data_IF_278847105149
#
_entry.id   IF_278847105149
#
_cell.length_a   1.000
_cell.length_b   1.000
_cell.length_c   1.000
_cell.angle_alpha   90.00
_cell.angle_beta   90.00
_cell.angle_gamma   90.00
#
_symmetry.space_group_name_H-M   'P 1'
#
loop_
_entity.id
_entity.type
_entity.pdbx_description
1 polymer ?
#
# COMPACT_ATOMS: atom_id res chain seq x y z
N UNK A 1 4.28 -14.04 0.46
CA UNK A 1 3.43 -13.68 0.17
C UNK A 1 3.42 -12.01 0.63
N UNK A 2 3.14 -11.35 -0.85
CA UNK A 2 3.38 -9.93 -0.27
C UNK A 2 2.15 -8.97 0.38
N UNK A 3 2.52 -8.09 1.62
CA UNK A 3 1.77 -7.93 2.18
C UNK A 3 0.74 -7.17 1.65
N UNK A 4 -0.80 -7.09 1.78
CA UNK A 4 -1.69 -6.29 1.37
C UNK A 4 -1.50 -4.75 1.39
N UNK A 5 -0.83 -4.24 2.82
CA UNK A 5 -0.87 -2.78 3.35
C UNK A 5 0.27 -2.24 2.02
N UNK A 6 1.43 -3.18 1.52
CA UNK A 6 2.29 -2.32 0.89
C UNK A 6 1.50 -2.38 -0.71
N UNK A 7 0.99 -3.31 -0.88
CA UNK A 7 -0.05 -3.16 -2.13
C UNK A 7 -1.15 -1.62 -2.43
N UNK A 8 -1.83 -1.67 -1.02
CA UNK A 8 -2.39 -0.73 -1.06
C UNK A 8 -1.54 0.36 -1.28
N UNK A 9 -0.78 0.99 -0.12
CA UNK A 9 0.00 2.11 -0.15
C UNK A 9 1.23 2.38 -0.98
N UNK A 10 1.33 1.37 -2.24
CA UNK A 10 2.61 2.16 -3.71
C UNK A 10 1.11 2.14 -4.79
N UNK A 11 -0.18 1.58 -4.62
CA UNK A 11 -0.94 1.99 -5.82
C UNK A 11 -1.80 3.02 -4.91
N UNK A 12 -1.82 2.99 -4.31
CA UNK A 12 -2.98 4.53 -3.79
C UNK A 12 -4.25 4.29 -3.63
N UNK A 13 -4.66 2.76 -3.38
CA UNK A 13 -5.86 2.30 -3.27
C UNK A 13 -6.71 2.11 -2.63
N UNK A 14 -8.14 3.56 -2.75
CA UNK A 14 -8.88 3.09 -1.42
C UNK A 14 -9.30 1.91 -1.46
N UNK A 15 -9.19 0.73 0.19
CA UNK A 15 -10.20 -0.47 0.20
C UNK A 15 -11.47 0.13 -0.39
N UNK A 16 -11.71 -1.29 0.22
CA UNK A 16 -13.68 -1.53 -0.56
C UNK A 16 -14.73 -0.66 0.52
N UNK A 17 -14.18 -0.67 1.67
CA UNK A 17 -14.73 0.05 2.68
C UNK A 17 -14.60 1.36 2.97
N UNK A 18 -13.58 1.97 1.94
CA UNK A 18 -13.07 3.21 2.36
C UNK A 18 -14.36 3.89 0.84
N UNK A 19 -14.31 3.16 -0.05
CA UNK A 19 -15.16 3.64 -1.23
C UNK A 19 -16.61 3.03 -0.78
N UNK A 20 -16.92 2.46 -0.35
CA UNK A 20 -18.66 2.13 0.16
C UNK A 20 -18.70 3.61 0.99
N UNK A 21 -17.97 3.95 1.96
CA UNK A 21 -18.71 4.57 2.82
C UNK A 21 -18.51 5.81 2.16
N UNK A 22 -17.58 6.18 1.32
CA UNK A 22 -17.53 7.42 0.67
C UNK A 22 -18.70 7.49 -1.02
N UNK A 23 -18.95 6.10 -1.31
CA UNK A 23 -19.93 6.38 -2.06
C UNK A 23 -21.68 6.68 -1.12
N UNK A 24 -21.93 5.67 -0.36
CA UNK A 24 -23.05 5.57 0.58
C UNK A 24 -23.11 7.30 1.54
N UNK A 25 -22.25 7.98 2.00
CA UNK A 25 -22.55 8.90 2.77
C UNK A 25 -22.42 10.43 1.84
N UNK A 26 -21.63 10.36 0.43
CA UNK A 26 -22.26 11.63 -0.30
C UNK A 26 -23.29 11.28 -1.12
N UNK A 27 -24.02 10.19 -1.61
CA UNK A 27 -25.29 9.66 -1.86
C UNK A 27 -26.28 10.32 -0.62
N UNK A 28 -26.04 9.95 0.60
CA UNK A 28 -26.82 10.28 1.64
C UNK A 28 -26.62 11.62 1.68
N UNK A 29 -25.84 12.91 1.53
CA UNK A 29 -25.41 14.13 1.26
C UNK A 29 -26.06 14.75 0.32
N UNK A 30 -26.48 13.99 -0.85
CA UNK A 30 -26.75 14.55 -2.19
C UNK A 30 -28.44 14.65 -1.63
N UNK A 31 -28.93 13.12 -1.17
CA UNK A 31 -30.58 13.46 -0.42
C UNK A 31 -30.80 14.69 -0.04
N UNK A 32 -29.71 15.20 0.97
CA UNK A 32 -30.30 16.12 1.99
C UNK A 32 -30.11 17.59 1.26
N UNK A 33 -30.16 17.47 0.37
CA UNK A 33 -30.04 19.32 -0.56
C UNK A 33 -30.55 19.00 -1.87
N UNK A 34 -31.24 17.59 -1.90
CA UNK A 34 -31.78 17.43 -3.43
C UNK A 34 -33.36 18.06 -3.16
N UNK A 35 -34.13 18.92 -4.09
CA UNK A 35 -34.95 19.35 -4.42
C UNK A 35 -36.28 18.40 -3.63
N UNK A 36 -37.23 18.74 -3.34
CA UNK A 36 -38.22 17.82 -2.83
C UNK A 36 -39.05 17.78 -3.72
N UNK A 37 -38.97 18.45 -5.10
CA UNK A 37 -39.91 17.93 -6.51
C UNK A 37 -39.46 16.19 -6.90
N UNK A 38 -38.17 15.86 -6.53
CA UNK A 38 -37.56 14.30 -6.89
C UNK A 38 -37.92 13.56 -5.85
N UNK A 39 -38.24 12.72 -6.71
CA UNK A 39 -39.02 11.16 -6.19
C UNK A 39 -38.03 10.45 -4.93
N UNK A 40 -36.86 10.42 -5.10
CA UNK A 40 -35.78 10.20 -4.57
C UNK A 40 -35.99 11.01 -3.32
N UNK A 41 -35.88 12.22 -3.16
CA UNK A 41 -36.30 13.38 -2.12
C UNK A 41 -37.09 12.65 -1.16
N UNK A 42 -38.05 12.78 -1.74
CA UNK A 42 -39.63 12.42 -1.50
C UNK A 42 -39.55 11.03 -0.52
N UNK A 43 -38.96 10.34 -1.14
CA UNK A 43 -39.17 8.53 -0.59
C UNK A 43 -38.24 8.90 0.61
N UNK A 44 -36.66 9.29 0.11
CA UNK A 44 -35.95 9.31 1.55
C UNK A 44 -36.69 10.23 2.88
N UNK A 45 -37.27 11.36 2.68
CA UNK A 45 -38.30 12.24 3.77
C UNK A 45 -39.00 11.10 4.42
N UNK A 46 -40.17 10.42 3.31
CA UNK A 46 -40.76 9.42 3.98
C UNK A 46 -40.26 8.66 4.77
N UNK A 47 -38.84 8.09 4.38
CA UNK A 47 -37.91 6.55 5.72
C UNK A 47 -37.45 7.42 6.63
N UNK A 48 -36.96 9.00 6.79
CA UNK A 48 -36.98 9.46 7.86
C UNK A 48 -37.92 9.92 8.53
N UNK A 49 -38.44 10.03 8.25
CA UNK A 49 -40.24 10.57 9.38
C UNK A 49 -41.12 9.81 9.73
N UNK A 50 -40.94 7.84 8.88
CA UNK A 50 -41.29 7.03 9.41
C UNK A 50 -40.75 6.03 10.26
N UNK A 51 -39.16 6.45 10.62
CA UNK A 51 -38.01 5.94 11.45
C UNK A 51 -37.95 4.14 10.58
N UNK A 52 -38.46 4.15 9.22
CA UNK A 52 -38.19 3.03 8.49
C UNK A 52 -36.42 2.30 8.20
N UNK A 53 -36.37 1.47 9.11
CA UNK A 53 -35.14 1.18 9.31
C UNK A 53 -35.05 0.01 8.00
N UNK A 54 -34.57 0.67 6.71
CA UNK A 54 -33.77 -0.05 5.60
C UNK A 54 -32.94 -0.79 5.59
N UNK A 55 -32.16 -1.65 4.90
CA UNK A 55 -31.08 -2.34 4.84
C UNK A 55 -30.29 -1.32 4.50
N UNK A 56 -30.14 -0.08 3.76
CA UNK A 56 -30.09 0.69 3.31
C UNK A 56 -29.45 1.87 4.04
N UNK A 57 -30.52 2.56 5.19
CA UNK A 57 -30.21 3.31 6.19
C UNK A 57 -29.86 2.60 7.42
N UNK A 58 -29.63 1.01 7.88
CA UNK A 58 -29.00 0.18 8.74
C UNK A 58 -27.84 0.73 8.61
N UNK A 59 -27.22 0.37 7.25
CA UNK A 59 -25.39 0.22 6.96
C UNK A 59 -25.19 1.62 6.54
N UNK A 60 -25.93 3.02 6.23
CA UNK A 60 -25.40 4.16 6.44
C UNK A 60 -24.80 4.50 7.90
N UNK A 61 -25.92 4.58 8.46
CA UNK A 61 -25.68 4.40 10.18
C UNK A 61 -24.46 3.70 11.22
N UNK A 62 -24.39 2.46 10.45
CA UNK A 62 -23.32 1.48 11.05
C UNK A 62 -21.98 2.36 10.63
N UNK A 63 -21.94 3.04 9.33
CA UNK A 63 -20.51 2.98 8.89
C UNK A 63 -20.49 4.64 9.49
N UNK A 64 -21.60 5.21 9.64
CA UNK A 64 -21.43 6.61 10.06
C UNK A 64 -20.59 7.09 11.67
N UNK A 65 -21.62 5.79 12.18
CA UNK A 65 -20.38 5.35 13.56
C UNK A 65 -19.25 5.14 13.80
N UNK A 66 -18.85 3.88 12.67
CA UNK A 66 -17.70 3.66 12.16
C UNK A 66 -16.13 4.51 12.51
N UNK A 67 -17.09 5.51 11.13
CA UNK A 67 -15.96 6.39 11.23
C UNK A 67 -16.14 7.66 12.04
N UNK A 68 -16.75 7.67 13.00
CA UNK A 68 -16.77 8.45 14.13
C UNK A 68 -17.97 10.05 13.72
N UNK A 69 -18.50 9.92 12.78
CA UNK A 69 -19.43 11.19 12.23
C UNK A 69 -20.41 11.68 13.03
N UNK A 70 -20.57 10.58 14.44
CA UNK A 70 -21.81 11.02 15.27
C UNK A 70 -21.07 12.10 16.29
N UNK A 71 -19.38 11.60 16.64
CA UNK A 71 -19.22 12.29 17.45
C UNK A 71 -18.59 13.42 16.95
N UNK A 72 -17.89 13.90 15.52
CA UNK A 72 -17.76 14.92 15.18
C UNK A 72 -18.21 15.11 13.94
N UNK A 73 -19.68 15.77 13.98
CA UNK A 73 -20.52 16.44 13.38
C UNK A 73 -19.81 17.04 11.69
N UNK A 74 -20.59 17.02 10.47
CA UNK A 74 -20.00 17.84 9.55
C UNK A 74 -20.19 19.29 9.89
N UNK A 75 -19.09 19.90 9.56
CA UNK A 75 -19.38 21.46 9.78
C UNK A 75 -19.58 22.17 8.95
N UNK A 76 -19.53 21.79 7.34
CA UNK A 76 -19.85 22.36 6.27
C UNK A 76 -21.13 22.63 5.97
N UNK A 77 -21.71 23.21 5.67
CA UNK A 77 -23.50 23.90 5.28
C UNK A 77 -23.93 23.86 3.90
N UNK A 78 -22.91 23.47 2.82
CA UNK A 78 -23.12 23.16 1.75
C UNK A 78 -22.82 22.19 1.29
N UNK A 79 -23.50 21.05 0.13
CA UNK A 79 -23.34 19.84 -0.17
C UNK A 79 -22.03 19.45 -0.82
N UNK A 80 -21.33 20.65 -1.64
CA UNK A 80 -19.99 20.25 -1.93
C UNK A 80 -18.69 20.00 -0.93
N UNK A 81 -19.20 21.43 0.29
CA UNK A 81 -18.54 21.01 1.58
C UNK A 81 -18.57 19.74 2.36
N UNK A 82 -19.57 19.49 2.63
CA UNK A 82 -20.29 18.13 3.36
C UNK A 82 -19.37 17.10 2.52
N UNK A 83 -19.32 17.13 1.20
CA UNK A 83 -18.99 15.77 0.37
C UNK A 83 -17.76 15.75 0.70
N UNK A 84 -16.87 17.13 0.62
CA UNK A 84 -15.36 17.22 0.73
C UNK A 84 -14.62 16.69 2.06
N UNK A 85 -15.31 16.86 2.61
CA UNK A 85 -15.29 16.85 4.45
C UNK A 85 -14.95 15.40 4.78
N UNK A 86 -16.15 14.81 4.09
CA UNK A 86 -16.30 13.20 4.24
C UNK A 86 -15.52 12.23 4.02
N UNK A 87 -15.21 13.01 2.67
CA UNK A 87 -13.65 12.50 2.12
C UNK A 87 -12.54 12.33 2.50
N UNK A 88 -12.56 13.75 3.66
CA UNK A 88 -11.25 13.83 3.80
C UNK A 88 -11.28 12.99 5.15
N UNK A 89 -12.33 13.04 6.39
CA UNK A 89 -12.27 12.17 7.25
C UNK A 89 -12.05 10.69 7.12
N UNK A 90 -12.49 9.98 5.72
CA UNK A 90 -12.46 8.70 5.35
C UNK A 90 -11.24 8.76 4.49
N UNK A 91 -10.27 9.64 4.44
CA UNK A 91 -8.91 9.40 4.19
C UNK A 91 -8.17 9.21 4.91
N UNK A 92 -8.38 9.74 6.03
CA UNK A 92 -7.75 10.11 7.22
C UNK A 92 -7.76 8.78 8.53
N UNK A 93 -9.22 8.31 8.34
CA UNK A 93 -9.45 6.96 9.09
C UNK A 93 -8.77 5.73 8.97
N UNK A 94 -8.50 5.80 7.30
CA UNK A 94 -7.92 4.85 6.03
C UNK A 94 -6.40 4.62 6.18
N UNK A 95 -6.02 6.02 6.04
CA UNK A 95 -4.08 6.19 6.47
C UNK A 95 -4.04 5.70 7.95
N UNK A 96 -4.80 6.26 9.02
CA UNK A 96 -4.46 5.35 10.34
C UNK A 96 -4.20 4.04 10.36
N UNK A 97 -5.64 3.23 9.93
CA UNK A 97 -6.11 2.23 9.73
C UNK A 97 -4.75 1.27 9.25
N UNK A 98 -4.65 1.87 8.20
CA UNK A 98 -3.33 1.24 7.23
C UNK A 98 -2.06 1.26 8.23
N UNK A 99 -1.56 2.37 8.90
CA UNK A 99 -0.71 2.54 9.50
C UNK A 99 -0.24 1.64 11.08
N UNK A 100 -1.48 1.03 11.48
CA UNK A 100 -1.63 0.45 12.94
C UNK A 100 -1.38 -1.14 11.85
N UNK A 101 -1.74 -1.64 10.73
CA UNK A 101 -1.86 -2.56 10.10
C UNK A 101 -0.75 -3.19 9.82
N UNK A 102 0.63 -1.94 9.70
CA UNK A 102 1.62 -1.88 9.13
C UNK A 102 2.55 -2.44 11.03
N UNK A 103 2.21 -1.87 11.68
CA UNK A 103 2.80 -2.09 12.83
C UNK A 103 3.39 -3.63 13.42
N UNK A 104 2.62 -4.39 13.17
CA UNK A 104 2.19 -5.90 14.01
C UNK A 104 3.19 -6.73 12.30
N UNK A 105 4.01 -5.74 11.71
CA UNK A 105 4.18 -6.58 10.53
C UNK A 105 5.74 -6.64 10.05
N UNK A 106 6.84 -7.25 10.96
CA UNK A 106 8.44 -7.24 10.83
C UNK A 106 8.88 -7.37 9.76
N UNK A 107 7.58 -8.00 8.41
CA UNK A 107 8.85 -7.80 7.03
C UNK A 107 8.43 -6.47 6.19
N UNK A 108 7.00 -5.52 6.70
CA UNK A 108 7.03 -4.23 6.60
C UNK A 108 8.02 -3.20 7.11
N UNK A 109 8.63 -3.82 8.01
CA UNK A 109 9.91 -2.52 9.05
C UNK A 109 10.25 -1.47 8.23
N UNK A 110 11.33 -2.15 7.13
CA UNK A 110 11.31 -0.84 6.36
C UNK A 110 10.48 -0.23 5.06
N UNK A 111 9.70 -0.50 4.99
CA UNK A 111 8.65 -0.63 3.78
C UNK A 111 7.52 1.22 4.86
N UNK A 112 7.53 0.48 6.30
CA UNK A 112 6.28 2.05 6.54
C UNK A 112 7.86 2.74 7.72
N UNK A 113 8.88 2.76 7.46
CA UNK A 113 9.96 3.46 8.45
C UNK A 113 9.69 4.81 6.81
N UNK A 114 9.68 4.53 5.87
CA UNK A 114 9.70 5.53 4.97
C UNK A 114 8.52 5.63 3.96
N UNK A 115 7.56 4.85 4.23
CA UNK A 115 5.96 5.19 3.36
C UNK A 115 4.96 5.90 4.61
N UNK A 116 4.66 7.01 4.54
CA UNK A 116 4.20 7.73 5.31
C UNK A 116 2.51 7.91 4.94
N UNK A 117 2.45 7.50 3.49
CA UNK A 117 0.77 8.42 2.77
C UNK A 117 0.63 6.91 2.01
N UNK A 118 -0.50 6.74 1.71
CA UNK A 118 -1.08 6.31 0.79
C UNK A 118 -1.25 7.21 -0.32
N UNK A 119 -0.67 6.61 -1.39
CA UNK A 119 -0.20 7.27 -3.03
C UNK A 119 0.46 6.78 -3.62
N UNK A 120 -0.06 6.72 -5.17
CA UNK A 120 1.07 6.04 -5.75
C UNK A 120 2.30 6.18 -6.02
N UNK A 121 2.95 5.47 -6.62
CA UNK A 121 4.35 5.38 -6.62
C UNK A 121 5.18 5.15 -8.17
N UNK A 122 5.40 6.23 -8.45
CA UNK A 122 5.77 6.00 -10.00
C UNK A 122 6.61 5.13 -10.59
N UNK A 123 7.24 3.76 -9.70
CA UNK A 123 8.10 3.57 -10.27
C UNK A 123 8.05 2.18 -10.83
N UNK A 124 6.93 1.47 -11.45
CA UNK A 124 6.29 0.33 -11.46
C UNK A 124 6.41 0.48 -13.25
N UNK A 125 6.69 -0.72 -14.00
CA UNK A 125 6.88 -0.87 -15.54
C UNK A 125 6.11 -1.93 -15.96
N UNK A 126 5.40 -2.51 -14.93
CA UNK A 126 4.70 -3.73 -14.74
C UNK A 126 6.17 -5.14 -15.48
N UNK A 127 7.60 -4.82 -15.51
CA UNK A 127 8.95 -5.59 -15.98
C UNK A 127 8.89 -6.58 -15.00
N UNK A 128 9.57 -7.41 -15.37
CA UNK A 128 10.07 -8.41 -13.67
C UNK A 128 11.05 -7.56 -12.73
N UNK A 129 11.75 -6.98 -13.50
CA UNK A 129 12.49 -5.33 -12.31
C UNK A 129 11.68 -4.92 -11.56
N UNK A 130 10.69 -4.44 -11.44
CA UNK A 130 9.34 -3.68 -11.47
C UNK A 130 8.98 -4.62 -10.18
N UNK A 131 8.05 -5.88 -10.70
CA UNK A 131 7.61 -7.32 -9.34
C UNK A 131 8.81 -7.68 -8.57
N UNK A 132 9.92 -7.44 -8.83
CA UNK A 132 11.21 -7.92 -7.72
C UNK A 132 11.50 -6.27 -7.06
N UNK A 133 11.18 -5.74 -7.52
CA UNK A 133 11.15 -4.20 -6.67
C UNK A 133 10.55 -3.67 -5.93
N UNK A 134 9.46 -4.23 -6.20
CA UNK A 134 8.02 -4.01 -5.10
C UNK A 134 8.40 -5.22 -3.82
N UNK A 135 8.51 -6.34 -4.03
CA UNK A 135 8.86 -7.53 -3.23
C UNK A 135 9.58 -6.69 -1.93
N UNK A 136 11.45 -6.44 -3.15
CA UNK A 136 12.31 -5.61 -1.98
C UNK A 136 11.52 -4.64 -1.46
N UNK A 137 11.02 -3.67 -1.82
CA UNK A 137 10.59 -2.37 -1.00
C UNK A 137 9.36 -3.06 0.05
N UNK A 138 8.36 -4.14 0.10
CA UNK A 138 7.68 -4.87 0.51
C UNK A 138 8.38 -5.59 1.71
N UNK A 139 9.47 -5.54 1.71
CA UNK A 139 10.39 -7.00 2.53
C UNK A 139 10.37 -8.13 2.31
N UNK A 140 9.27 -8.30 1.11
CA UNK A 140 9.21 -9.95 0.90
C UNK A 140 9.46 -10.58 -0.49
N UNK A 141 11.08 -10.08 -0.95
CA UNK A 141 11.43 -10.44 -1.81
C UNK A 141 12.42 -11.88 -1.18
N UNK A 142 12.11 -12.76 -1.97
CA UNK A 142 12.45 -14.48 -1.89
C UNK A 142 14.15 -14.55 -1.82
N UNK A 143 14.70 -13.76 -0.85
CA UNK A 143 16.04 -14.19 -0.16
C UNK A 143 16.60 -15.52 0.28
N UNK A 144 17.28 -15.83 0.23
CA UNK A 144 17.65 -16.85 1.72
C UNK A 144 17.57 -16.86 2.94
N UNK A 145 18.33 -15.99 2.97
CA UNK A 145 17.68 -14.94 4.88
C UNK A 145 16.80 -15.52 5.11
N UNK A 146 15.58 -15.04 3.75
CA UNK A 146 14.01 -14.88 4.57
C UNK A 146 13.49 -16.39 3.96
N UNK A 147 13.96 -16.81 3.63
CA UNK A 147 13.83 -18.48 3.12
C UNK A 147 13.98 -19.24 4.44
N UNK A 148 15.22 -18.76 5.15
CA UNK A 148 15.42 -19.81 6.29
C UNK A 148 14.41 -19.72 7.23
N UNK A 149 13.48 -18.63 7.49
CA UNK A 149 12.42 -18.40 8.20
C UNK A 149 11.25 -19.37 7.88
N UNK A 150 11.42 -20.06 6.86
CA UNK A 150 10.04 -20.65 6.68
C UNK A 150 10.77 -22.22 5.69
N UNK A 151 11.87 -22.49 5.69
CA UNK A 151 12.40 -23.84 5.25
C UNK A 151 13.81 -24.77 5.99
N UNK A 152 13.28 -24.94 6.85
CA UNK A 152 14.38 -25.86 7.49
C UNK A 152 15.24 -26.82 6.95
N UNK A 153 15.04 -26.99 5.49
CA UNK A 153 16.30 -27.78 5.28
C UNK A 153 16.89 -27.19 4.16
N UNK A 154 16.88 -25.50 4.55
CA UNK A 154 18.15 -24.27 4.02
C UNK A 154 19.47 -25.20 4.50
N UNK A 155 20.72 -25.39 4.44
CA UNK A 155 21.88 -25.58 4.79
C UNK A 155 22.68 -23.99 4.90
N UNK A 156 22.70 -23.39 3.62
CA UNK A 156 23.46 -22.08 3.87
C UNK A 156 22.26 -21.22 3.29
N UNK A 157 22.94 -19.79 3.77
CA UNK A 157 21.86 -18.59 3.84
C UNK A 157 22.90 -17.49 2.53
N UNK A 158 24.33 -17.90 2.64
CA UNK A 158 25.16 -17.03 1.68
C UNK A 158 25.08 -16.98 0.33
N UNK A 159 24.86 -16.05 -0.34
CA UNK A 159 24.25 -15.29 -1.33
C UNK A 159 25.05 -15.79 -2.41
N UNK A 160 23.85 -16.43 -3.50
CA UNK A 160 24.68 -17.18 -4.61
C UNK A 160 24.85 -16.46 -5.92
N UNK A 161 25.10 -15.71 -5.96
CA UNK A 161 25.69 -14.66 -6.63
C UNK A 161 27.55 -14.74 -6.36
N UNK A 162 27.59 -13.96 -4.92
CA UNK A 162 28.87 -14.18 -4.76
C UNK A 162 29.88 -15.19 -4.08
N UNK A 163 28.65 -15.88 -3.47
CA UNK A 163 29.52 -16.90 -2.07
C UNK A 163 29.95 -16.31 -0.94
N UNK A 164 30.18 -15.28 -0.77
CA UNK A 164 30.75 -14.83 0.19
C UNK A 164 29.37 -14.33 1.24
N UNK A 165 29.01 -13.80 1.59
CA UNK A 165 28.03 -13.03 2.71
C UNK A 165 26.57 -13.25 2.42
N UNK A 166 25.85 -13.28 3.27
CA UNK A 166 24.40 -13.52 3.23
C UNK A 166 23.51 -13.04 2.42
N UNK A 167 22.39 -13.63 1.71
CA UNK A 167 21.59 -13.28 0.78
C UNK A 167 20.39 -12.50 1.79
N UNK A 168 20.62 -11.26 1.55
CA UNK A 168 19.88 -10.27 1.99
C UNK A 168 19.18 -8.99 0.59
N UNK A 169 18.18 -8.51 1.09
CA UNK A 169 17.87 -7.50 0.43
C UNK A 169 18.68 -6.26 0.32
N UNK A 170 19.50 -5.87 0.92
CA UNK A 170 20.64 -4.69 0.85
C UNK A 170 22.26 -5.22 0.03
N UNK A 171 21.75 -6.79 0.33
CA UNK A 171 23.42 -7.27 0.06
C UNK A 171 22.80 -7.21 -1.43
N UNK A 172 22.06 -7.83 -2.20
CA UNK A 172 21.53 -7.83 -3.90
C UNK A 172 21.47 -6.41 -4.45
N UNK A 173 20.55 -5.42 -3.86
CA UNK A 173 20.24 -4.08 -4.08
C UNK A 173 21.29 -3.33 -4.34
N UNK A 174 22.75 -3.58 -2.95
CA UNK A 174 23.26 -2.79 -2.63
C UNK A 174 24.92 -2.89 -2.64
N UNK A 175 25.21 -4.05 -2.91
CA UNK A 175 26.47 -4.45 -2.23
C UNK A 175 27.09 -5.76 -3.28
N UNK A 176 26.25 -6.30 -3.55
CA UNK A 176 26.89 -7.54 -4.62
C UNK A 176 27.81 -7.23 -5.53
N UNK A 177 29.05 -8.10 -5.07
CA UNK A 177 29.82 -7.11 -6.34
C UNK A 177 29.40 -8.03 -7.60
N UNK A 178 28.98 -9.28 -7.59
CA UNK A 178 28.58 -9.98 -8.74
C UNK A 178 27.64 -9.75 -9.78
N UNK A 179 26.65 -8.66 -9.26
CA UNK A 179 26.16 -8.10 -9.78
C UNK A 179 26.11 -6.63 -10.23
N UNK A 180 25.44 -6.50 -11.53
CA UNK A 180 25.78 -5.47 -12.40
C UNK A 180 24.55 -4.64 -12.43
N UNK A 181 24.59 -3.30 -12.63
CA UNK A 181 25.48 -2.37 -12.77
C UNK A 181 25.78 -2.35 -11.16
N UNK A 182 27.55 -1.85 -10.90
CA UNK A 182 27.63 -1.70 -9.38
C UNK A 182 27.14 -0.66 -8.60
N UNK A 183 26.08 -0.42 -7.67
CA UNK A 183 25.60 0.08 -6.60
C UNK A 183 26.74 1.39 -6.86
N UNK A 184 25.74 2.64 -6.83
CA UNK A 184 26.70 4.11 -6.71
C UNK A 184 26.40 3.97 -5.13
N UNK A 185 27.39 4.32 -4.19
CA UNK A 185 27.12 4.17 -2.71
C UNK A 185 26.13 5.11 -2.01
N UNK A 186 24.64 3.89 -2.51
CA UNK A 186 23.40 4.94 -2.09
C UNK A 186 22.51 3.87 -1.25
N UNK A 187 21.93 4.73 -0.25
CA UNK A 187 21.05 4.19 0.79
C UNK A 187 20.32 3.08 -0.18
N UNK A 188 20.14 2.21 0.79
CA UNK A 188 18.65 1.17 0.22
C UNK A 188 17.67 1.32 0.43
N UNK A 189 17.24 2.52 1.44
CA UNK A 189 16.10 3.14 0.85
C UNK A 189 15.70 4.36 -0.31
N UNK A 190 17.23 4.82 -0.80
CA UNK A 190 17.01 5.21 -1.41
C UNK A 190 16.85 4.41 -3.01
N UNK A 191 17.96 3.43 -2.64
CA UNK A 191 18.42 2.82 -3.90
C UNK A 191 16.62 1.24 -4.18
N UNK A 192 15.89 1.37 -3.41
CA UNK A 192 14.61 1.03 -3.75
C UNK A 192 13.24 2.34 -4.01
N UNK A 193 13.50 3.62 -3.67
CA UNK A 193 13.07 4.50 -4.32
C UNK A 193 12.12 5.38 -3.11
N UNK A 194 12.08 4.91 -2.17
CA UNK A 194 12.13 5.42 -1.05
C UNK A 194 12.72 7.16 -1.12
N UNK A 195 11.94 7.94 -0.87
CA UNK A 195 12.25 9.26 -0.77
C UNK A 195 11.86 10.14 0.72
N UNK A 196 12.80 10.83 1.10
CA UNK A 196 12.39 11.62 2.54
C UNK A 196 11.54 13.12 1.83
N UNK A 197 10.42 13.90 3.10
CA UNK A 197 9.85 14.63 2.73
C UNK A 197 9.99 15.59 2.11
N UNK A 198 9.91 15.64 0.44
CA UNK A 198 10.44 16.99 0.02
C UNK A 198 11.99 16.47 -1.28
N UNK A 199 11.83 15.59 -1.18
CA UNK A 199 13.25 15.26 -2.62
C UNK A 199 12.80 13.98 -3.55
N UNK A 200 13.34 14.35 -4.43
CA UNK A 200 13.23 13.85 -5.57
C UNK A 200 13.65 12.19 -5.58
N UNK A 201 12.87 11.27 -6.52
CA UNK A 201 13.89 10.37 -6.48
C UNK A 201 14.37 9.81 -7.26
N UNK A 202 15.21 9.45 -6.98
CA UNK A 202 16.50 8.87 -7.98
C UNK A 202 16.62 7.58 -8.78
N UNK A 203 15.76 8.30 -10.15
CA UNK A 203 15.18 7.04 -10.94
C UNK A 203 16.64 6.41 -11.46
N UNK A 204 17.71 6.75 -11.61
CA UNK A 204 18.77 6.12 -11.97
C UNK A 204 19.06 4.92 -11.24
N UNK A 205 19.53 5.27 -9.49
CA UNK A 205 19.74 4.28 -8.38
C UNK A 205 18.18 3.13 -8.86
N UNK A 206 16.97 3.94 -8.44
CA UNK A 206 15.83 2.68 -8.82
C UNK A 206 16.30 1.68 -10.24
N UNK A 207 16.45 2.17 -11.36
CA UNK A 207 16.71 1.51 -12.38
C UNK A 207 17.69 0.47 -12.59
N UNK A 208 19.13 0.70 -11.74
CA UNK A 208 19.65 0.00 -11.71
C UNK A 208 19.54 -1.05 -10.52
N UNK A 209 18.88 -0.82 -9.21
CA UNK A 209 18.60 -1.58 -8.43
C UNK A 209 17.64 -2.92 -8.98
N UNK A 210 16.51 -2.19 -10.25
CA UNK A 210 15.86 -3.28 -11.19
C UNK A 210 16.28 -4.21 -11.91
N UNK A 211 17.84 -3.53 -12.68
CA UNK A 211 18.47 -4.73 -13.26
C UNK A 211 19.36 -5.58 -12.31
N UNK A 212 20.09 -5.15 -11.73
CA UNK A 212 20.38 -5.80 -10.24
C UNK A 212 19.93 -7.52 -9.77
N UNK A 213 18.42 -7.10 -9.47
CA UNK A 213 17.27 -7.96 -9.13
C UNK A 213 17.01 -8.84 -9.72
N UNK A 214 17.20 -8.22 -11.43
CA UNK A 214 16.73 -9.00 -12.32
C UNK A 214 17.62 -10.44 -12.69
N UNK A 215 18.89 -9.89 -12.61
CA UNK A 215 20.10 -10.55 -12.66
C UNK A 215 20.37 -11.74 -11.67
N UNK A 216 20.09 -11.16 -10.41
CA UNK A 216 19.97 -12.13 -9.40
C UNK A 216 18.95 -13.04 -9.38
N UNK A 217 17.90 -13.08 -9.39
CA UNK A 217 16.64 -13.88 -10.47
C UNK A 217 17.37 -14.75 -11.09
N UNK A 218 17.82 -14.53 -12.37
CA UNK A 218 18.31 -15.55 -13.52
C UNK A 218 19.57 -16.41 -12.57
N UNK A 219 20.10 -16.30 -11.80
CA UNK A 219 21.40 -16.96 -11.00
C UNK A 219 20.68 -17.91 -10.36
N UNK A 220 20.00 -17.26 -9.34
CA UNK A 220 19.07 -18.09 -8.79
C UNK A 220 18.25 -19.33 -8.98
N UNK A 221 17.61 -18.97 -10.29
CA UNK A 221 16.50 -20.13 -11.24
C UNK A 221 17.62 -21.01 -11.90
N UNK A 222 18.75 -20.65 -12.35
CA UNK A 222 19.96 -21.41 -12.86
C UNK A 222 20.45 -22.62 -12.09
N UNK A 223 20.51 -22.19 -10.49
CA UNK A 223 21.40 -22.88 -9.81
C UNK A 223 20.37 -24.22 -8.95
N UNK A 224 18.60 -23.89 -9.34
CA UNK A 224 17.73 -24.86 -8.90
C UNK A 224 17.64 -25.83 -10.16
N UNK A 225 18.20 -25.66 -11.08
CA UNK A 225 18.12 -26.62 -12.11
C UNK A 225 19.58 -27.34 -11.98
N UNK A 226 20.30 -27.06 -11.68
CA UNK A 226 21.83 -27.27 -11.49
C UNK A 226 21.61 -28.82 -9.82
N UNK A 227 20.76 -28.44 -9.35
CA UNK A 227 20.84 -29.06 -8.12
C UNK A 227 19.68 -30.03 -7.69
N UNK A 228 18.61 -29.84 -9.47
CA UNK A 228 17.46 -31.40 -9.10
C UNK A 228 17.76 -32.25 -10.33
#
# INVERSE_FOLDING_TARGET
>A
MVANEAVQGDIGWSSFEAREVASKLTFHCRLMYMSRERWSRRVFDYLMATCMRTKWVRRVYQLEKKFGFFQEPLVAENRRGRTKEIRQRIKEAEEEKWRQAQVNKSSLLLYRQHKDTIAPVPLYDNGLGSVLLFEARAGALRTLVRRQAYDGELVSVVCRACGGVDETIAHIVTECPQLSPSSSNTDLAAALGFVDTGDVVDYTAVRRSKTRLEQWRKITLRGLREGS
#
